data_IF_199369847034
#
_entry.id   IF_199369847034
#
_cell.length_a   1.000
_cell.length_b   1.000
_cell.length_c   1.000
_cell.angle_alpha   90.00
_cell.angle_beta   90.00
_cell.angle_gamma   90.00
#
_symmetry.space_group_name_H-M   'P 1'
#
loop_
_entity.id
_entity.type
_entity.pdbx_description
1 polymer ?
#
# COMPACT_ATOMS: atom_id res chain seq x y z
N UNK A 1 20.32 13.43 55.64
CA UNK A 1 20.45 14.29 55.76
C UNK A 1 21.87 14.76 56.78
N UNK A 2 22.79 14.93 56.81
CA UNK A 2 23.02 16.75 56.02
C UNK A 2 24.01 16.13 54.69
N UNK A 3 24.30 17.58 54.02
CA UNK A 3 25.53 17.88 53.12
C UNK A 3 26.21 19.17 53.69
N UNK A 4 27.51 19.19 53.66
CA UNK A 4 27.90 20.39 52.55
C UNK A 4 29.03 19.84 52.11
N UNK A 5 29.80 21.04 51.31
CA UNK A 5 31.31 21.01 50.83
C UNK A 5 31.82 22.10 51.45
N UNK A 6 33.52 22.14 51.10
CA UNK A 6 33.59 23.33 50.08
C UNK A 6 34.80 23.31 49.64
N UNK A 7 34.97 24.36 48.76
CA UNK A 7 36.39 25.12 48.31
C UNK A 7 37.31 24.34 47.63
N UNK A 8 38.42 24.60 46.32
CA UNK A 8 38.68 25.67 45.82
C UNK A 8 39.19 25.82 44.07
N UNK A 9 39.46 26.77 43.58
CA UNK A 9 39.28 28.49 43.23
C UNK A 9 39.54 29.01 41.77
N UNK A 10 39.54 29.91 41.21
CA UNK A 10 39.51 30.60 39.96
C UNK A 10 40.99 31.45 40.14
N UNK A 11 41.22 31.87 38.70
CA UNK A 11 40.94 33.51 38.36
C UNK A 11 40.61 33.87 37.44
N UNK A 12 39.84 34.54 36.74
CA UNK A 12 39.57 35.86 36.12
C UNK A 12 40.19 36.10 34.67
N UNK A 13 40.12 37.33 34.12
CA UNK A 13 38.70 38.18 33.96
C UNK A 13 39.45 39.46 33.17
N UNK A 14 38.71 40.39 32.77
CA UNK A 14 37.40 41.44 32.41
C UNK A 14 37.11 41.73 31.54
N UNK A 15 36.72 42.54 30.71
CA UNK A 15 35.78 44.41 31.14
C UNK A 15 34.55 43.97 29.99
N UNK A 16 33.89 45.02 30.43
CA UNK A 16 32.94 46.26 29.37
C UNK A 16 31.27 45.94 29.75
N UNK A 17 30.57 47.12 29.98
CA UNK A 17 29.02 47.25 29.91
C UNK A 17 28.78 48.87 29.42
N UNK A 18 27.68 49.51 29.72
CA UNK A 18 26.84 48.84 29.69
C UNK A 18 25.46 49.66 29.09
N UNK A 19 24.26 49.94 29.24
CA UNK A 19 22.98 50.85 28.67
C UNK A 19 22.60 50.21 27.60
N UNK A 20 21.00 50.75 26.99
CA UNK A 20 19.52 50.24 27.93
C UNK A 20 18.74 51.20 26.82
N UNK A 21 17.43 50.57 26.88
CA UNK A 21 15.82 50.33 26.62
C UNK A 21 15.92 52.08 25.35
N UNK A 22 15.96 51.20 24.30
CA UNK A 22 14.61 52.04 23.49
C UNK A 22 14.52 50.98 21.75
N UNK A 23 12.58 50.49 21.80
CA UNK A 23 11.64 51.84 21.18
C UNK A 23 11.82 52.45 19.99
N UNK A 24 11.62 52.21 19.10
CA UNK A 24 10.86 53.02 17.98
C UNK A 24 10.78 52.00 16.66
N UNK A 25 9.59 52.16 15.68
CA UNK A 25 8.97 51.29 15.12
C UNK A 25 9.45 52.38 13.47
N UNK A 26 9.06 51.74 12.30
CA UNK A 26 9.41 52.42 10.76
C UNK A 26 10.75 52.38 10.49
N UNK A 27 11.23 51.55 9.50
CA UNK A 27 10.27 51.49 8.03
C UNK A 27 10.64 50.59 7.00
N UNK A 28 10.34 51.00 5.67
CA UNK A 28 10.48 49.78 4.60
C UNK A 28 11.45 50.80 3.66
N UNK A 29 11.44 50.18 2.27
CA UNK A 29 11.86 48.94 1.76
C UNK A 29 13.10 49.02 0.83
N UNK A 30 13.38 47.51 0.66
CA UNK A 30 13.53 47.38 -0.78
C UNK A 30 14.36 45.40 -0.74
N UNK A 31 13.99 45.22 -1.69
CA UNK A 31 14.96 44.30 -3.14
C UNK A 31 15.55 42.98 -2.27
N UNK A 32 15.45 42.02 -2.60
CA UNK A 32 15.75 40.53 -2.56
C UNK A 32 15.16 39.48 -2.53
N UNK A 33 14.59 38.65 -3.88
CA UNK A 33 13.27 37.62 -3.27
C UNK A 33 13.87 36.28 -3.55
N UNK A 34 14.16 35.51 -2.26
CA UNK A 34 14.31 34.21 -2.45
C UNK A 34 14.01 33.37 -3.35
N UNK A 35 14.38 32.95 -4.24
CA UNK A 35 13.27 31.85 -5.36
C UNK A 35 13.41 30.38 -4.00
N UNK A 36 12.65 29.67 -4.21
CA UNK A 36 12.76 28.59 -3.69
C UNK A 36 13.48 27.48 -4.30
N UNK A 37 14.29 26.93 -3.64
CA UNK A 37 14.95 25.66 -4.32
C UNK A 37 13.98 24.58 -4.65
N UNK A 38 13.84 24.01 -5.34
CA UNK A 38 12.88 23.03 -5.93
C UNK A 38 13.56 22.05 -5.20
N UNK A 39 13.12 21.47 -4.14
CA UNK A 39 13.42 19.84 -3.55
C UNK A 39 13.02 18.86 -4.86
N UNK A 40 13.56 18.77 -5.71
CA UNK A 40 13.25 17.62 -6.77
C UNK A 40 13.42 16.10 -6.34
N UNK A 41 12.97 15.86 -5.03
CA UNK A 41 12.68 14.48 -4.39
C UNK A 41 11.44 14.07 -4.81
N UNK A 42 11.05 14.14 -5.98
CA UNK A 42 9.94 13.69 -6.64
C UNK A 42 9.39 11.98 -5.80
N UNK A 43 8.87 11.90 -5.19
CA UNK A 43 8.98 10.39 -4.33
C UNK A 43 7.96 9.81 -5.27
N UNK A 44 8.47 8.60 -5.79
CA UNK A 44 7.84 8.04 -7.28
C UNK A 44 7.05 7.36 -6.41
N UNK A 45 5.31 7.85 -6.95
CA UNK A 45 4.25 6.93 -6.17
C UNK A 45 4.12 5.15 -6.17
N UNK A 46 5.24 5.10 -6.85
CA UNK A 46 5.23 3.40 -7.36
C UNK A 46 4.87 2.51 -6.19
N UNK A 47 4.95 2.57 -5.29
CA UNK A 47 4.67 1.43 -3.88
C UNK A 47 3.34 1.79 -3.12
N UNK A 48 2.90 3.32 -3.89
CA UNK A 48 1.53 3.53 -2.95
C UNK A 48 -0.02 2.81 -3.54
N UNK A 49 0.06 2.58 -4.77
CA UNK A 49 -1.58 2.06 -4.99
C UNK A 49 -1.63 0.63 -4.64
N UNK A 50 -1.41 -0.22 -4.37
CA UNK A 50 -1.63 -1.67 -3.44
C UNK A 50 -2.07 -1.12 -2.13
N UNK A 51 -1.32 -0.05 -1.32
CA UNK A 51 -1.87 0.26 0.07
C UNK A 51 -3.01 1.02 0.29
N UNK A 52 -3.28 1.83 -1.06
CA UNK A 52 -4.23 2.76 -0.97
C UNK A 52 -5.40 1.93 -1.54
N UNK A 53 -5.20 0.67 -2.30
CA UNK A 53 -6.53 -0.50 -2.84
C UNK A 53 -6.69 -1.81 -1.30
N UNK A 54 -5.34 -1.67 -0.33
CA UNK A 54 -5.91 -2.01 0.65
C UNK A 54 -6.39 -1.19 1.88
N UNK A 55 -6.02 0.18 1.93
CA UNK A 55 -7.55 0.68 2.47
C UNK A 55 -8.51 1.01 2.14
N UNK A 56 -8.68 1.16 0.45
CA UNK A 56 -9.73 1.29 0.54
C UNK A 56 -10.84 -0.26 0.60
N UNK A 57 -10.06 -1.51 0.27
CA UNK A 57 -10.43 -2.48 0.62
C UNK A 57 -11.05 -2.97 1.76
N UNK A 58 -10.30 -2.08 3.05
CA UNK A 58 -10.53 -2.75 4.77
C UNK A 58 -11.67 -1.68 4.53
N UNK A 59 -11.68 -0.16 4.50
CA UNK A 59 -12.63 0.75 4.80
C UNK A 59 -14.21 0.07 3.81
N UNK A 60 -14.19 -0.46 2.71
CA UNK A 60 -14.83 -0.97 2.16
C UNK A 60 -16.24 -2.01 3.44
N UNK A 61 -15.20 -2.98 4.09
CA UNK A 61 -15.91 -3.35 5.09
C UNK A 61 -16.82 -3.05 5.90
N UNK A 62 -15.71 -1.75 6.14
CA UNK A 62 -16.81 -1.39 7.57
C UNK A 62 -18.04 -0.38 6.76
N UNK A 63 -17.65 -0.05 5.09
CA UNK A 63 -18.56 0.69 4.57
C UNK A 63 -20.50 -0.35 4.14
N UNK A 64 -19.73 -1.73 4.72
CA UNK A 64 -20.98 -2.85 4.18
C UNK A 64 -21.92 -2.60 4.54
N UNK A 65 -21.95 -1.90 6.27
CA UNK A 65 -22.75 -1.18 7.07
C UNK A 65 -23.99 -0.25 6.62
N UNK A 66 -23.66 0.06 5.71
CA UNK A 66 -24.45 1.23 4.97
C UNK A 66 -25.02 0.82 3.68
N UNK A 67 -26.43 0.99 3.63
CA UNK A 67 -27.16 0.65 2.67
C UNK A 67 -27.47 1.93 1.59
N UNK A 68 -27.61 2.09 0.41
CA UNK A 68 -27.35 3.42 -0.60
C UNK A 68 -29.48 3.90 -0.82
N UNK A 69 -29.24 5.07 -1.47
CA UNK A 69 -29.39 5.44 -3.08
C UNK A 69 -28.41 6.18 -3.30
N UNK A 70 -27.86 6.86 -4.61
CA UNK A 70 -28.85 6.48 -6.25
C UNK A 70 -28.05 6.42 -7.20
N UNK A 71 -28.04 7.38 -7.90
CA UNK A 71 -27.66 7.45 -9.77
C UNK A 71 -27.54 8.69 -10.15
N UNK A 72 -26.29 8.51 -10.93
CA UNK A 72 -25.75 9.58 -12.01
C UNK A 72 -24.45 9.12 -12.29
N UNK A 73 -24.34 9.26 -13.90
CA UNK A 73 -24.75 9.80 -15.21
C UNK A 73 -23.51 9.42 -15.96
N UNK A 74 -24.28 8.76 -17.68
CA UNK A 74 -23.82 8.24 -18.40
C UNK A 74 -23.12 9.22 -19.86
N UNK A 75 -21.76 9.65 -19.91
CA UNK A 75 -21.59 9.87 -21.66
C UNK A 75 -21.13 8.68 -22.02
N UNK A 76 -21.62 8.78 -23.38
CA UNK A 76 -21.13 7.97 -24.40
C UNK A 76 -19.78 8.23 -25.15
N UNK A 77 -18.62 7.44 -25.19
CA UNK A 77 -17.06 7.72 -25.59
C UNK A 77 -16.87 6.73 -26.79
N UNK A 78 -16.06 6.69 -27.72
CA UNK A 78 -15.47 6.12 -29.01
C UNK A 78 -14.68 4.83 -28.27
N UNK A 79 -14.46 3.86 -29.29
CA UNK A 79 -13.40 2.47 -29.42
C UNK A 79 -12.30 3.23 -29.19
N UNK A 80 -12.09 3.69 -28.28
CA UNK A 80 -10.78 3.91 -27.66
C UNK A 80 -9.77 2.90 -27.13
N UNK A 81 -8.38 2.91 -26.81
CA UNK A 81 -7.73 2.25 -26.95
C UNK A 81 -7.63 1.81 -25.20
N UNK A 82 -7.83 0.57 -24.71
CA UNK A 82 -8.03 0.64 -23.58
C UNK A 82 -6.88 1.44 -22.12
N UNK A 83 -6.97 2.29 -21.84
CA UNK A 83 -7.09 3.64 -21.33
C UNK A 83 -6.32 2.91 -19.38
N UNK A 84 -5.55 3.23 -19.53
CA UNK A 84 -4.74 2.53 -17.74
C UNK A 84 -6.32 2.36 -17.02
N UNK A 85 -6.74 3.04 -16.71
CA UNK A 85 -7.61 3.27 -15.67
C UNK A 85 -8.96 2.79 -15.68
N UNK A 86 -9.41 2.01 -17.02
CA UNK A 86 -9.91 1.23 -17.53
C UNK A 86 -9.58 -0.57 -17.00
N UNK A 87 -8.10 -0.63 -17.06
CA UNK A 87 -7.47 -1.50 -16.66
C UNK A 87 -7.75 -1.88 -15.32
N UNK A 88 -7.27 -0.99 -14.14
CA UNK A 88 -7.64 -0.27 -12.85
C UNK A 88 -8.81 -0.80 -12.51
N UNK A 89 -10.08 -0.16 -12.77
CA UNK A 89 -11.19 -0.49 -12.77
C UNK A 89 -11.51 -1.98 -13.07
N UNK A 90 -11.24 -2.80 -14.29
CA UNK A 90 -10.89 -4.39 -14.55
C UNK A 90 -10.83 -4.77 -13.41
N UNK A 91 -9.58 -4.52 -12.66
CA UNK A 91 -9.10 -5.42 -11.74
C UNK A 91 -9.79 -4.99 -10.71
N UNK A 92 -10.10 -3.93 -10.09
CA UNK A 92 -10.97 -3.80 -9.10
C UNK A 92 -12.58 -4.23 -9.27
N UNK A 93 -13.26 -4.09 -9.84
CA UNK A 93 -14.30 -5.28 -10.15
C UNK A 93 -14.31 -6.60 -10.18
N UNK A 94 -13.01 -6.92 -10.85
CA UNK A 94 -12.67 -8.64 -10.44
C UNK A 94 -12.04 -9.04 -8.91
N UNK A 95 -11.65 -8.12 -8.39
CA UNK A 95 -10.91 -8.70 -6.86
C UNK A 95 -12.20 -9.24 -6.10
N UNK A 96 -13.48 -8.46 -6.20
CA UNK A 96 -14.48 -8.54 -5.21
C UNK A 96 -15.10 -10.10 -5.46
N UNK A 97 -14.73 -10.58 -7.18
CA UNK A 97 -15.27 -12.07 -7.53
C UNK A 97 -14.51 -12.55 -6.96
N UNK A 98 -12.82 -12.02 -6.94
CA UNK A 98 -11.63 -13.33 -6.64
C UNK A 98 -11.67 -13.33 -4.90
N UNK A 99 -11.78 -12.31 -4.51
CA UNK A 99 -12.39 -12.95 -2.75
C UNK A 99 -13.32 -13.50 -2.37
N UNK A 100 -14.06 -14.10 -3.44
CA UNK A 100 -15.27 -15.07 -3.49
C UNK A 100 -15.03 -16.23 -4.02
N UNK A 101 -14.13 -16.20 -4.95
CA UNK A 101 -13.25 -17.27 -5.55
C UNK A 101 -12.71 -18.41 -4.73
N UNK A 102 -12.45 -17.59 -3.15
CA UNK A 102 -11.69 -18.83 -2.32
C UNK A 102 -12.02 -18.67 -0.96
N UNK A 103 -12.12 -19.73 -0.67
CA UNK A 103 -12.81 -19.82 1.05
C UNK A 103 -11.91 -19.46 1.67
N UNK A 104 -12.72 -18.69 2.45
CA UNK A 104 -11.52 -18.39 3.62
C UNK A 104 -10.53 -19.23 4.35
N UNK A 105 -11.04 -21.10 4.71
CA UNK A 105 -10.23 -21.61 5.31
C UNK A 105 -9.68 -22.18 4.37
N UNK A 106 -9.67 -22.10 3.43
CA UNK A 106 -9.08 -22.94 2.54
C UNK A 106 -7.77 -22.14 2.31
N UNK A 107 -8.23 -21.10 1.87
CA UNK A 107 -6.86 -19.46 1.91
C UNK A 107 -6.08 -19.98 3.32
N UNK A 108 -6.45 -20.04 4.92
CA UNK A 108 -5.54 -20.51 5.83
C UNK A 108 -5.25 -21.70 5.62
N UNK A 109 -5.44 -23.29 5.43
CA UNK A 109 -5.03 -24.26 5.08
C UNK A 109 -3.98 -24.21 3.90
N UNK A 110 -4.27 -23.70 3.16
CA UNK A 110 -2.91 -23.22 2.08
C UNK A 110 -1.95 -22.65 1.87
N UNK A 111 -1.72 -21.65 3.42
CA UNK A 111 -0.86 -20.98 3.64
C UNK A 111 -0.33 -21.78 4.67
N UNK A 112 -0.85 -22.41 5.42
CA UNK A 112 0.27 -23.30 6.51
C UNK A 112 0.42 -24.64 5.64
N UNK A 113 -0.05 -25.21 4.85
CA UNK A 113 0.95 -25.91 4.10
C UNK A 113 1.78 -25.87 3.23
N UNK A 114 1.97 -24.14 2.23
CA UNK A 114 3.06 -23.59 2.14
C UNK A 114 4.06 -23.13 3.05
N UNK A 115 4.10 -23.24 4.32
CA UNK A 115 4.83 -22.51 5.39
C UNK A 115 5.61 -24.11 5.91
N UNK A 116 5.14 -24.98 5.87
CA UNK A 116 5.55 -26.29 5.94
C UNK A 116 6.33 -26.85 4.88
N UNK A 117 6.92 -26.36 3.78
CA UNK A 117 7.55 -26.61 2.23
C UNK A 117 6.55 -27.57 1.68
N UNK A 118 5.47 -27.71 1.69
CA UNK A 118 4.57 -28.57 0.87
C UNK A 118 4.44 -27.65 -0.39
N UNK A 119 5.04 -28.49 -1.52
CA UNK A 119 4.33 -28.01 -2.71
C UNK A 119 3.33 -28.02 -3.76
N UNK A 120 2.71 -27.71 -4.87
CA UNK A 120 1.69 -28.45 -5.88
C UNK A 120 0.80 -28.23 -5.10
N UNK A 121 1.01 -26.86 -3.87
CA UNK A 121 -0.49 -26.58 -3.13
C UNK A 121 -1.64 -25.35 -3.81
N UNK A 122 -0.99 -24.96 -4.56
CA UNK A 122 -1.39 -23.79 -5.58
C UNK A 122 -2.09 -24.45 -7.02
N UNK A 123 -2.98 -25.53 -6.23
CA UNK A 123 -3.97 -26.23 -7.63
C UNK A 123 -5.46 -25.46 -7.86
N UNK A 124 -6.13 -25.78 -8.84
CA UNK A 124 -7.69 -25.12 -9.12
C UNK A 124 -8.39 -25.80 -8.18
N UNK A 125 -8.46 -26.61 -7.58
CA UNK A 125 -8.67 -27.77 -6.79
C UNK A 125 -9.32 -26.63 -5.33
N UNK A 126 -8.11 -25.56 -5.25
CA UNK A 126 -8.52 -24.91 -3.98
C UNK A 126 -9.61 -23.94 -4.48
N UNK A 127 -9.89 -23.69 -5.70
CA UNK A 127 -11.30 -22.56 -6.06
C UNK A 127 -12.61 -23.18 -6.14
N UNK A 128 -13.73 -22.09 -6.09
CA UNK A 128 -15.00 -23.06 -5.77
C UNK A 128 -15.45 -23.29 -7.28
N UNK A 129 -16.35 -23.51 -7.99
CA UNK A 129 -17.02 -23.19 -8.73
C UNK A 129 -17.11 -22.56 -10.06
N UNK A 130 -17.55 -21.20 -8.81
CA UNK A 130 -16.95 -19.85 -9.69
C UNK A 130 -15.65 -19.22 -10.08
N UNK A 131 -14.90 -19.29 -8.72
CA UNK A 131 -13.63 -19.58 -8.87
C UNK A 131 -12.44 -20.12 -9.89
N UNK A 132 -13.01 -21.45 -10.41
CA UNK A 132 -12.24 -21.93 -11.26
C UNK A 132 -12.44 -21.34 -12.41
N UNK A 133 -14.01 -20.64 -12.92
CA UNK A 133 -14.48 -19.96 -14.28
C UNK A 133 -13.40 -18.55 -13.94
N UNK A 134 -13.91 -17.79 -12.78
CA UNK A 134 -12.87 -16.63 -12.79
C UNK A 134 -11.29 -16.65 -12.92
N UNK A 135 -10.82 -18.06 -12.40
CA UNK A 135 -8.88 -18.15 -12.75
C UNK A 135 -9.53 -18.48 -14.24
N UNK A 136 -9.93 -19.42 -15.15
CA UNK A 136 -9.73 -19.09 -16.60
C UNK A 136 -10.09 -17.41 -16.82
N UNK A 137 -10.90 -17.23 -17.05
CA UNK A 137 -11.29 -15.50 -17.85
C UNK A 137 -9.78 -14.93 -17.66
N UNK A 138 -9.23 -14.80 -15.90
CA UNK A 138 -7.96 -14.21 -15.96
C UNK A 138 -6.67 -14.77 -16.34
N UNK A 139 -6.66 -15.94 -16.58
CA UNK A 139 -5.53 -16.59 -17.53
C UNK A 139 -5.59 -16.56 -19.07
N UNK A 140 -6.88 -16.33 -19.51
CA UNK A 140 -7.11 -15.68 -20.73
C UNK A 140 -6.91 -14.40 -20.95
N UNK A 141 -7.22 -13.71 -19.68
CA UNK A 141 -6.71 -12.29 -20.12
C UNK A 141 -5.15 -11.51 -20.54
N UNK A 142 -4.65 -12.24 -18.76
CA UNK A 142 -3.38 -12.00 -18.96
C UNK A 142 -2.78 -12.31 -20.22
N UNK A 143 -3.09 -13.74 -20.87
CA UNK A 143 -2.38 -14.59 -21.92
C UNK A 143 -3.04 -12.47 -23.35
N UNK A 144 -4.14 -12.63 -23.89
CA UNK A 144 -4.70 -11.81 -24.63
C UNK A 144 -4.10 -10.37 -24.21
N UNK A 145 -4.39 -9.81 -23.21
CA UNK A 145 -4.40 -8.39 -22.95
C UNK A 145 -3.05 -7.78 -22.08
N UNK A 146 -2.12 -7.37 -23.22
CA UNK A 146 -0.77 -6.58 -22.30
C UNK A 146 -0.96 -5.58 -20.99
N UNK A 147 -2.05 -4.67 -21.18
CA UNK A 147 -1.99 -3.71 -20.27
C UNK A 147 -2.55 -4.22 -18.91
N UNK A 148 -3.46 -5.50 -18.88
CA UNK A 148 -3.83 -6.36 -17.54
C UNK A 148 -2.81 -7.13 -17.43
N UNK A 149 -2.16 -8.13 -18.10
CA UNK A 149 -0.91 -8.42 -17.45
C UNK A 149 0.52 -7.43 -16.92
N UNK A 150 0.45 -6.34 -17.23
CA UNK A 150 1.35 -5.44 -16.54
C UNK A 150 0.85 -4.91 -15.24
N UNK A 151 -0.67 -4.68 -15.30
CA UNK A 151 -1.23 -4.36 -13.81
C UNK A 151 -0.85 -5.86 -12.96
N UNK A 152 -1.77 -6.96 -13.41
CA UNK A 152 -1.18 -7.98 -12.46
C UNK A 152 0.38 -8.41 -12.28
N UNK A 153 1.14 -8.39 -13.03
CA UNK A 153 2.29 -8.36 -12.79
C UNK A 153 3.25 -7.14 -11.83
N UNK A 154 2.68 -5.92 -12.16
CA UNK A 154 2.79 -5.16 -10.90
C UNK A 154 2.16 -5.31 -9.05
N UNK A 155 0.53 -5.62 -9.28
CA UNK A 155 0.07 -6.10 -8.26
C UNK A 155 1.07 -7.18 -7.31
N UNK A 156 1.46 -8.03 -8.25
CA UNK A 156 2.12 -9.28 -7.76
C UNK A 156 3.46 -8.87 -6.99
N UNK A 157 4.05 -7.75 -7.58
CA UNK A 157 5.16 -7.20 -7.25
C UNK A 157 5.30 -6.64 -6.15
N UNK A 158 3.90 -5.64 -6.18
CA UNK A 158 4.04 -4.24 -4.91
C UNK A 158 3.50 -5.28 -3.76
N UNK A 159 2.45 -6.13 -3.99
CA UNK A 159 2.14 -6.91 -3.01
C UNK A 159 3.30 -8.02 -2.16
N UNK A 160 4.18 -8.65 -2.97
CA UNK A 160 5.35 -9.03 -2.53
C UNK A 160 6.50 -8.18 -2.08
N UNK A 161 6.41 -6.78 -2.36
CA UNK A 161 7.69 -5.89 -1.41
C UNK A 161 6.59 -5.99 0.13
N UNK A 162 5.48 -5.51 0.03
CA UNK A 162 4.74 -5.23 1.47
C UNK A 162 4.89 -6.81 2.34
N UNK A 163 4.68 -8.08 1.96
CA UNK A 163 5.19 -9.12 2.54
C UNK A 163 6.19 -8.96 3.13
N UNK A 164 7.46 -8.75 2.44
CA UNK A 164 8.91 -8.69 2.81
C UNK A 164 9.13 -7.78 3.88
N UNK A 165 8.33 -6.48 3.54
CA UNK A 165 8.62 -5.43 4.41
C UNK A 165 7.71 -5.47 6.11
N UNK A 166 6.77 -5.91 6.12
CA UNK A 166 5.93 -6.54 7.37
C UNK A 166 6.69 -7.76 7.82
N UNK A 167 7.16 -8.11 6.95
CA UNK A 167 7.70 -10.23 7.49
C UNK A 167 9.22 -9.77 8.04
N UNK A 168 9.80 -8.48 8.08
CA UNK A 168 11.26 -8.09 8.86
C UNK A 168 11.08 -7.63 10.15
N UNK A 169 9.63 -6.95 10.17
CA UNK A 169 8.89 -6.46 11.18
C UNK A 169 8.47 -7.39 12.03
N UNK A 170 7.68 -7.96 12.26
CA UNK A 170 6.82 -9.19 12.18
C UNK A 170 8.21 -10.53 12.83
N UNK A 171 7.76 -10.50 14.24
CA UNK A 171 8.73 -11.86 14.51
C UNK A 171 8.31 -12.97 14.82
N UNK A 172 6.99 -13.10 14.36
CA UNK A 172 6.06 -14.42 14.77
C UNK A 172 5.35 -14.87 13.52
N UNK A 173 5.66 -14.02 12.64
CA UNK A 173 4.81 -14.02 11.40
C UNK A 173 3.30 -14.06 11.24
N UNK A 174 2.57 -13.14 12.22
CA UNK A 174 1.38 -13.23 12.57
C UNK A 174 1.00 -12.24 11.22
N UNK A 175 1.33 -10.65 11.29
CA UNK A 175 1.11 -9.74 10.37
C UNK A 175 0.76 -10.33 9.02
N UNK A 176 1.97 -10.86 8.51
CA UNK A 176 2.06 -11.17 7.32
C UNK A 176 0.90 -12.34 6.57
N UNK A 177 0.71 -13.18 7.76
CA UNK A 177 -0.06 -14.37 7.94
C UNK A 177 -1.66 -13.42 7.61
N UNK A 178 -1.92 -12.70 8.37
CA UNK A 178 -3.13 -11.56 8.01
C UNK A 178 -3.32 -11.16 6.95
N UNK A 179 -2.13 -10.83 6.38
CA UNK A 179 -2.39 -10.28 5.23
C UNK A 179 -2.59 -11.24 4.16
N UNK A 180 -1.89 -12.30 4.21
CA UNK A 180 -2.00 -13.54 3.29
C UNK A 180 -3.69 -14.18 3.01
N UNK A 181 -4.13 -14.00 4.60
CA UNK A 181 -5.40 -14.80 4.55
C UNK A 181 -6.69 -13.58 4.49
N UNK A 182 -6.41 -12.47 3.93
CA UNK A 182 -7.09 -11.46 3.76
C UNK A 182 -7.80 -11.58 2.44
N UNK A 183 -8.79 -10.34 1.95
CA UNK A 183 -9.20 -10.81 0.34
C UNK A 183 -7.95 -10.47 -0.46
N UNK A 184 -7.41 -9.21 -0.29
CA UNK A 184 -5.97 -9.35 -1.20
C UNK A 184 -5.43 -10.40 -1.42
N UNK A 185 -4.95 -10.87 0.00
CA UNK A 185 -4.16 -12.25 -0.24
C UNK A 185 -4.91 -13.46 -0.84
N UNK A 186 -6.12 -13.13 -1.19
CA UNK A 186 -6.83 -14.03 -2.32
C UNK A 186 -6.70 -13.51 -3.61
N UNK A 187 -6.55 -12.12 -3.71
CA UNK A 187 -6.53 -11.51 -5.19
C UNK A 187 -5.63 -12.13 -5.80
N UNK A 188 -4.39 -12.06 -4.51
CA UNK A 188 -2.96 -12.07 -4.76
C UNK A 188 -2.70 -13.52 -5.74
N UNK A 189 -3.21 -14.66 -4.09
CA UNK A 189 -3.09 -16.08 -4.95
C UNK A 189 -3.41 -16.67 -6.54
N UNK A 190 -4.91 -15.77 -6.54
CA UNK A 190 -5.65 -15.83 -7.63
C UNK A 190 -4.38 -15.38 -8.74
N UNK A 191 -4.25 -14.26 -8.37
CA UNK A 191 -3.33 -13.49 -9.94
C UNK A 191 -2.18 -14.19 -10.38
N UNK A 192 -1.15 -14.49 -9.16
CA UNK A 192 0.05 -15.16 -9.13
C UNK A 192 0.10 -16.58 -9.95
N UNK A 193 -0.96 -17.13 -9.38
CA UNK A 193 -1.21 -18.86 -9.81
C UNK A 193 -1.98 -18.42 -11.47
N UNK A 194 -2.94 -17.34 -12.07
CA UNK A 194 -2.96 -17.62 -13.07
C UNK A 194 -2.40 -17.09 -14.12
N UNK A 195 -1.04 -16.46 -13.27
CA UNK A 195 -0.26 -15.91 -14.43
C UNK A 195 1.10 -16.90 -14.23
N UNK A 196 0.74 -18.09 -13.42
CA UNK A 196 1.81 -19.43 -13.62
C UNK A 196 2.98 -18.75 -12.81
N UNK A 197 3.40 -17.52 -11.63
CA UNK A 197 4.69 -17.34 -10.99
C UNK A 197 4.31 -18.55 -9.63
N UNK A 198 2.65 -18.81 -9.30
CA UNK A 198 2.04 -20.14 -8.30
C UNK A 198 2.31 -21.28 -8.84
N UNK A 199 2.56 -22.36 -7.96
CA UNK A 199 2.12 -23.86 -8.23
C UNK A 199 2.65 -24.50 -6.95
#
# INVERSE_FOLDING_TARGET
VPAPQPDLRTPQAPLGGPALRGTLDLDRPTEAAPRPRGDANARTPQGGWVRDLLTAASNEEDLRSAAPPAAAEAPRATPAQRSPLHVVESLNSLSVDIARAIDHDASIELWNRYRRGERDVFTRRLYTLKGQQTFDEIRRKYQAEAEFRAAVDRYCDDFEKLLKDVSRNDRDNIMAQTYLTSDTGKVYTMLAHASGRLH
#
